data_IF_816968777781
#
_entry.id   IF_816968777781
#
_cell.length_a   1.000
_cell.length_b   1.000
_cell.length_c   1.000
_cell.angle_alpha   90.00
_cell.angle_beta   90.00
_cell.angle_gamma   90.00
#
_symmetry.space_group_name_H-M   'P 1'
#
loop_
_entity.id
_entity.type
_entity.pdbx_description
1 polymer ?
#
# COMPACT_ATOMS: atom_id res chain seq x y z
N UNK A 1 47.32 42.58 23.70
CA UNK A 1 47.02 41.51 23.25
C UNK A 1 45.97 40.54 24.00
N UNK A 2 45.03 41.05 23.05
CA UNK A 2 44.40 39.00 22.06
C UNK A 2 43.64 40.19 20.66
N UNK A 3 44.15 40.07 19.66
CA UNK A 3 43.84 40.28 18.06
C UNK A 3 42.47 39.59 18.18
N UNK A 4 41.60 40.57 17.50
CA UNK A 4 40.17 40.46 16.69
C UNK A 4 40.77 39.97 15.82
N UNK A 5 40.64 38.90 14.46
CA UNK A 5 41.08 38.92 13.44
C UNK A 5 39.68 38.66 12.76
N UNK A 6 39.14 39.14 11.60
CA UNK A 6 37.99 39.24 10.77
C UNK A 6 39.20 39.10 9.49
N UNK A 7 38.23 37.68 9.02
CA UNK A 7 38.01 36.78 7.67
C UNK A 7 36.78 36.35 6.77
N UNK A 8 36.48 37.71 5.75
CA UNK A 8 36.45 37.38 4.70
C UNK A 8 35.77 36.29 3.96
N UNK A 9 34.41 37.06 3.68
CA UNK A 9 33.86 37.13 2.79
C UNK A 9 34.46 36.50 1.00
N UNK A 10 34.96 35.28 0.64
CA UNK A 10 35.05 35.32 -0.66
C UNK A 10 35.47 33.66 -0.90
N UNK A 11 35.28 32.81 -0.24
CA UNK A 11 35.38 31.15 -0.23
C UNK A 11 34.36 29.99 -0.23
N UNK A 12 32.87 30.47 -0.55
CA UNK A 12 32.42 29.22 -1.10
C UNK A 12 31.40 29.57 -2.62
N UNK A 13 32.30 29.63 -3.39
CA UNK A 13 31.60 29.83 -4.57
C UNK A 13 32.36 28.49 -5.23
N UNK A 14 32.16 27.58 -6.25
CA UNK A 14 32.74 26.26 -6.90
C UNK A 14 33.07 25.47 -6.33
N UNK A 15 31.86 24.37 -6.48
CA UNK A 15 31.35 23.22 -6.92
C UNK A 15 30.24 22.55 -6.76
N UNK A 16 29.36 22.94 -7.38
CA UNK A 16 28.05 22.25 -7.70
C UNK A 16 27.55 22.88 -9.38
N UNK A 17 28.03 22.24 -10.33
CA UNK A 17 27.39 22.03 -11.62
C UNK A 17 26.16 20.83 -11.55
N UNK A 18 25.06 21.26 -11.48
CA UNK A 18 24.06 20.79 -11.43
C UNK A 18 24.16 20.05 -12.67
N UNK A 19 23.49 18.74 -12.79
CA UNK A 19 24.02 17.68 -14.12
C UNK A 19 22.44 17.42 -14.69
N UNK A 20 22.18 17.70 -15.83
CA UNK A 20 21.34 17.51 -16.73
C UNK A 20 19.76 16.77 -16.48
N UNK A 21 19.09 17.00 -15.25
CA UNK A 21 17.95 16.35 -14.96
C UNK A 21 17.12 17.54 -14.20
N UNK A 22 17.22 18.99 -13.92
CA UNK A 22 16.94 20.02 -13.11
C UNK A 22 15.95 20.82 -14.47
N UNK A 23 16.24 20.72 -15.72
CA UNK A 23 16.02 21.32 -16.98
C UNK A 23 14.42 21.00 -17.10
N UNK A 24 13.63 20.14 -16.36
CA UNK A 24 12.89 19.27 -16.99
C UNK A 24 11.23 20.11 -16.39
N UNK A 25 11.78 20.36 -14.64
CA UNK A 25 11.24 20.94 -13.74
C UNK A 25 10.09 22.54 -14.15
N UNK A 26 11.29 23.01 -15.22
CA UNK A 26 10.62 24.84 -15.07
C UNK A 26 9.79 24.84 -16.69
N UNK A 27 9.72 24.48 -17.70
CA UNK A 27 8.88 24.65 -18.80
C UNK A 27 7.49 23.94 -18.59
N UNK A 28 6.69 23.67 -17.65
CA UNK A 28 5.65 23.63 -17.49
C UNK A 28 4.66 24.80 -16.82
N UNK A 29 5.28 26.26 -16.49
CA UNK A 29 4.32 26.60 -15.91
C UNK A 29 4.09 27.85 -17.10
N UNK A 30 3.58 27.81 -18.52
CA UNK A 30 3.52 28.91 -19.22
C UNK A 30 3.25 28.15 -20.55
N UNK A 31 1.82 28.12 -20.15
CA UNK A 31 0.84 28.13 -21.18
C UNK A 31 -0.35 28.02 -21.10
N UNK A 32 -1.19 29.72 -21.05
CA UNK A 32 -2.72 29.77 -21.13
C UNK A 32 -3.27 30.32 -22.09
N UNK A 33 -4.32 28.96 -23.05
CA UNK A 33 -5.51 29.24 -23.58
C UNK A 33 -5.38 29.97 -24.81
N UNK A 34 -6.67 30.20 -25.96
CA UNK A 34 -7.70 29.55 -26.17
C UNK A 34 -8.21 28.90 -26.99
N UNK A 35 -9.94 28.21 -26.65
CA UNK A 35 -10.74 27.96 -27.87
C UNK A 35 -11.14 26.77 -27.70
N UNK A 36 -12.51 26.63 -27.66
CA UNK A 36 -13.95 25.64 -27.38
C UNK A 36 -14.20 24.84 -28.41
N UNK A 37 -14.96 23.37 -28.20
CA UNK A 37 -16.50 23.45 -29.11
C UNK A 37 -17.04 21.85 -28.70
N UNK A 38 -18.02 22.54 -28.06
CA UNK A 38 -19.14 21.07 -27.76
C UNK A 38 -19.25 20.16 -27.05
N UNK A 39 -20.02 19.44 -26.76
CA UNK A 39 -21.17 18.65 -26.32
C UNK A 39 -21.67 18.25 -26.93
N UNK A 40 -21.90 16.59 -27.12
CA UNK A 40 -22.79 16.07 -27.75
C UNK A 40 -22.92 14.43 -26.50
N UNK A 41 -23.98 14.43 -26.34
CA UNK A 41 -24.79 13.86 -25.00
C UNK A 41 -25.95 12.75 -26.06
N UNK A 42 -25.85 10.91 -26.17
CA UNK A 42 -26.29 10.31 -27.26
C UNK A 42 -27.23 9.88 -25.73
N UNK A 43 -28.40 9.42 -25.51
CA UNK A 43 -29.21 8.86 -25.59
C UNK A 43 -29.63 8.12 -26.34
N UNK A 44 -29.91 6.19 -26.10
CA UNK A 44 -30.37 5.66 -27.25
C UNK A 44 -31.58 4.60 -26.54
N UNK A 45 -32.74 5.27 -26.89
CA UNK A 45 -33.68 4.36 -26.68
C UNK A 45 -34.11 3.18 -27.00
N UNK A 46 -34.50 2.45 -26.34
CA UNK A 46 -35.00 0.88 -26.98
C UNK A 46 -36.59 0.76 -27.81
N UNK A 47 -36.33 0.39 -28.78
CA UNK A 47 -37.28 -0.13 -29.34
C UNK A 47 -37.64 -2.09 -30.16
N UNK A 48 -38.75 -2.66 -29.58
CA UNK A 48 -38.70 -3.81 -29.77
C UNK A 48 -39.60 -3.46 -31.48
N UNK A 49 -39.92 -4.67 -32.16
CA UNK A 49 -40.57 -4.67 -33.32
C UNK A 49 -40.77 -6.28 -33.54
N UNK A 50 -41.73 -7.09 -32.43
CA UNK A 50 -42.51 -8.34 -33.00
C UNK A 50 -43.44 -7.84 -34.26
N UNK A 51 -43.08 -8.92 -35.59
CA UNK A 51 -43.83 -9.05 -36.21
C UNK A 51 -43.87 -11.12 -36.53
N UNK A 52 -45.19 -11.60 -36.57
CA UNK A 52 -44.85 -13.11 -36.92
C UNK A 52 -45.38 -13.62 -38.06
N UNK A 53 -45.18 -15.19 -38.26
CA UNK A 53 -46.07 -16.03 -39.21
C UNK A 53 -45.93 -16.35 -40.53
N UNK A 54 -44.93 -17.75 -40.76
CA UNK A 54 -45.47 -18.53 -41.79
C UNK A 54 -45.26 -18.07 -43.35
N UNK A 55 -44.57 -19.33 -43.91
CA UNK A 55 -45.16 -20.52 -44.56
C UNK A 55 -43.92 -21.55 -45.16
N UNK A 56 -44.44 -22.95 -45.00
CA UNK A 56 -43.95 -24.07 -45.73
C UNK A 56 -43.33 -24.14 -46.97
N UNK A 57 -42.04 -24.85 -46.54
CA UNK A 57 -41.50 -25.87 -47.63
C UNK A 57 -40.57 -27.04 -47.20
N UNK A 58 -40.63 -28.46 -46.83
CA UNK A 58 -40.10 -29.60 -47.05
C UNK A 58 -38.61 -29.70 -46.64
N UNK A 59 -38.38 -31.04 -46.16
CA UNK A 59 -36.59 -30.79 -45.93
C UNK A 59 -36.03 -31.88 -47.06
N UNK A 60 -34.61 -32.46 -47.04
CA UNK A 60 -34.23 -33.65 -46.10
C UNK A 60 -33.25 -33.57 -45.40
N UNK A 61 -33.24 -34.62 -44.45
CA UNK A 61 -32.28 -35.00 -43.17
C UNK A 61 -30.60 -34.83 -43.86
N UNK A 62 -29.64 -34.53 -43.30
CA UNK A 62 -28.35 -35.36 -43.40
C UNK A 62 -27.55 -34.63 -42.02
N UNK A 63 -27.74 -35.89 -41.16
CA UNK A 63 -26.92 -36.22 -40.31
C UNK A 63 -25.31 -36.30 -40.45
N UNK A 64 -24.64 -35.50 -39.92
CA UNK A 64 -23.40 -35.54 -39.61
C UNK A 64 -23.02 -35.01 -38.06
N UNK A 65 -23.05 -36.32 -37.29
CA UNK A 65 -22.49 -36.09 -35.57
C UNK A 65 -20.80 -35.37 -35.57
N UNK A 66 -20.58 -34.13 -35.47
CA UNK A 66 -19.28 -34.21 -35.06
C UNK A 66 -19.46 -33.73 -33.73
N UNK A 67 -19.17 -34.52 -32.68
CA UNK A 67 -18.70 -33.64 -31.61
C UNK A 67 -17.95 -32.40 -31.28
N UNK A 68 -18.34 -31.65 -31.36
CA UNK A 68 -17.82 -30.25 -30.83
C UNK A 68 -17.14 -30.36 -29.01
N UNK A 69 -16.09 -30.76 -29.29
CA UNK A 69 -15.36 -30.96 -27.24
C UNK A 69 -15.98 -29.20 -26.87
N UNK A 70 -17.18 -29.03 -26.23
CA UNK A 70 -16.74 -27.68 -25.30
C UNK A 70 -15.46 -27.79 -24.44
N UNK A 71 -14.35 -27.31 -24.65
CA UNK A 71 -13.64 -26.99 -23.63
C UNK A 71 -13.48 -26.35 -23.04
N UNK A 72 -13.99 -25.59 -21.84
CA UNK A 72 -13.75 -24.36 -20.86
C UNK A 72 -14.71 -23.44 -20.47
N UNK A 73 -15.52 -23.94 -20.02
CA UNK A 73 -16.50 -22.28 -19.61
C UNK A 73 -15.09 -22.04 -18.18
N UNK A 74 -16.06 -20.58 -17.30
CA UNK A 74 -14.78 -20.39 -16.56
C UNK A 74 -14.77 -20.90 -15.25
N UNK A 75 -13.42 -21.49 -14.88
CA UNK A 75 -13.48 -21.93 -13.34
C UNK A 75 -13.34 -20.74 -12.68
N UNK A 76 -14.36 -20.19 -12.42
CA UNK A 76 -14.34 -20.01 -10.67
C UNK A 76 -15.97 -20.42 -9.99
N UNK A 77 -15.92 -21.06 -8.77
CA UNK A 77 -15.46 -20.31 -7.08
C UNK A 77 -14.07 -21.39 -6.57
N UNK A 78 -13.82 -20.94 -5.40
CA UNK A 78 -13.57 -19.78 -4.51
C UNK A 78 -12.81 -19.96 -3.24
N UNK A 79 -11.97 -18.85 -3.13
CA UNK A 79 -11.05 -18.67 -2.21
C UNK A 79 -12.37 -18.01 -0.64
N UNK A 80 -12.49 -19.13 0.17
CA UNK A 80 -12.82 -19.10 1.47
C UNK A 80 -11.39 -18.91 2.00
N UNK A 81 -11.05 -18.12 2.84
CA UNK A 81 -9.53 -18.05 3.63
C UNK A 81 -9.84 -18.86 4.79
N UNK A 82 -9.52 -20.28 4.45
CA UNK A 82 -9.94 -21.64 5.57
C UNK A 82 -8.87 -21.75 5.67
N UNK A 83 -7.54 -20.98 6.17
CA UNK A 83 -6.49 -21.26 7.17
C UNK A 83 -6.27 -19.19 8.18
N UNK A 84 -5.92 -19.26 8.94
CA UNK A 84 -5.27 -18.10 8.91
C UNK A 84 -3.64 -17.52 8.13
N UNK A 85 -3.64 -16.98 7.27
CA UNK A 85 -3.00 -17.40 6.26
C UNK A 85 -1.91 -15.82 6.12
N UNK A 86 -0.51 -16.04 6.33
CA UNK A 86 -0.06 -14.45 6.19
C UNK A 86 -0.35 -14.50 4.64
N UNK A 87 -0.50 -13.38 4.24
CA UNK A 87 -0.69 -12.60 2.97
C UNK A 87 1.02 -11.77 2.79
N UNK A 88 1.95 -12.02 2.04
CA UNK A 88 3.08 -11.26 1.82
C UNK A 88 3.01 -10.00 0.34
N UNK A 89 3.17 -9.71 0.92
CA UNK A 89 3.22 -8.42 -0.15
C UNK A 89 4.83 -7.60 -0.19
N UNK A 90 4.68 -6.03 -1.33
CA UNK A 90 5.76 -5.11 -1.28
C UNK A 90 5.24 -4.03 -0.97
N UNK A 91 6.06 -2.87 -0.16
CA UNK A 91 6.07 -1.26 -0.01
C UNK A 91 6.33 -1.06 -1.22
N UNK A 92 4.88 -0.66 -1.90
CA UNK A 92 5.01 0.18 -3.09
C UNK A 92 5.00 -1.30 -4.14
N UNK A 93 4.98 -0.99 -5.79
CA UNK A 93 5.36 -1.70 -7.08
C UNK A 93 6.75 -1.87 -7.27
N UNK A 94 7.16 -2.66 -6.91
CA UNK A 94 8.85 -2.97 -7.25
C UNK A 94 9.43 -3.58 -8.74
N UNK A 95 8.13 -3.57 -9.66
CA UNK A 95 7.78 -4.20 -10.72
C UNK A 95 6.55 -3.80 -11.52
N UNK A 96 6.60 -2.87 -12.86
CA UNK A 96 5.09 -2.81 -13.12
C UNK A 96 3.99 -3.38 -12.73
N UNK A 97 2.81 -2.48 -12.12
CA UNK A 97 1.52 -2.93 -11.79
C UNK A 97 0.90 -3.97 -12.38
N UNK A 98 0.83 -3.69 -13.71
CA UNK A 98 0.53 -5.23 -14.68
C UNK A 98 1.04 -6.37 -13.98
N UNK A 99 2.30 -6.43 -13.86
CA UNK A 99 3.04 -7.49 -13.62
C UNK A 99 3.06 -7.94 -11.78
N UNK A 100 2.62 -7.09 -11.32
CA UNK A 100 2.98 -7.11 -10.16
C UNK A 100 1.26 -8.13 -9.66
N UNK A 101 0.04 -7.41 -10.24
CA UNK A 101 -1.07 -8.04 -10.38
C UNK A 101 -1.34 -9.58 -10.20
N UNK A 102 -0.56 -10.08 -10.80
CA UNK A 102 0.06 -11.90 -11.34
C UNK A 102 0.46 -12.31 -10.39
N UNK A 103 1.54 -11.62 -9.38
CA UNK A 103 2.90 -12.06 -8.63
C UNK A 103 2.20 -12.31 -6.96
N UNK A 104 1.30 -10.96 -6.60
CA UNK A 104 0.69 -10.95 -5.18
C UNK A 104 -0.79 -10.74 -4.97
N UNK A 105 -0.87 -11.15 -4.32
CA UNK A 105 -2.67 -10.85 -4.14
C UNK A 105 -2.52 -9.85 -2.87
N UNK A 106 -1.26 -8.90 -1.96
CA UNK A 106 -1.24 -7.78 -1.11
C UNK A 106 -0.61 -6.54 -2.09
N UNK A 107 -0.76 -5.27 -1.45
CA UNK A 107 0.26 -4.33 -1.54
C UNK A 107 0.34 -3.38 -0.35
N UNK A 108 0.85 -3.00 0.25
CA UNK A 108 1.55 -1.68 0.98
C UNK A 108 1.53 -0.46 -0.21
N UNK A 109 0.36 0.26 -0.45
CA UNK A 109 0.65 1.75 -0.99
C UNK A 109 1.51 2.77 0.26
N UNK A 110 2.73 2.49 -0.37
CA UNK A 110 3.52 3.69 0.19
C UNK A 110 4.15 4.88 -0.38
N UNK A 111 3.40 4.86 -1.87
CA UNK A 111 3.75 6.73 -2.84
C UNK A 111 2.73 7.48 -1.82
N UNK A 112 2.18 7.35 -1.26
CA UNK A 112 1.27 8.29 -0.22
C UNK A 112 1.86 8.79 1.17
N UNK A 113 3.35 8.37 1.44
CA UNK A 113 4.33 8.85 2.68
C UNK A 113 4.42 10.49 1.66
N UNK A 114 4.56 10.45 0.87
CA UNK A 114 5.23 11.60 -0.18
C UNK A 114 3.76 12.45 -0.92
N UNK A 115 2.92 11.79 -0.80
CA UNK A 115 1.55 12.88 -1.84
C UNK A 115 0.41 11.44 -2.20
N UNK A 116 -0.20 11.94 -1.34
CA UNK A 116 -2.02 11.12 -2.30
C UNK A 116 -1.67 11.02 -4.08
N UNK A 117 -1.78 9.72 -4.16
CA UNK A 117 -1.89 9.47 -5.88
C UNK A 117 -3.73 9.98 -6.30
N UNK A 118 -3.50 10.57 -7.31
CA UNK A 118 -4.47 10.78 -7.97
C UNK A 118 -5.66 9.92 -8.52
N UNK A 119 -6.98 10.39 -7.85
CA UNK A 119 -7.95 9.39 -8.53
C UNK A 119 -7.60 9.09 -9.48
N UNK A 120 -7.42 9.21 -10.71
CA UNK A 120 -6.99 8.32 -12.11
C UNK A 120 -6.41 7.37 -11.67
N UNK A 121 -5.10 7.43 -10.95
CA UNK A 121 -4.69 5.86 -10.58
C UNK A 121 -5.27 5.04 -9.48
N UNK A 122 -6.05 5.98 -8.19
CA UNK A 122 -6.69 5.01 -7.71
C UNK A 122 -8.26 4.07 -8.07
N UNK A 123 -8.49 5.19 -9.18
CA UNK A 123 -10.14 3.61 -9.78
C UNK A 123 -8.88 3.27 -10.86
N UNK A 124 -7.72 3.39 -11.23
CA UNK A 124 -7.08 2.23 -12.24
C UNK A 124 -6.43 1.00 -11.38
N UNK A 125 -6.49 1.36 -10.51
CA UNK A 125 -5.87 0.25 -9.17
C UNK A 125 -6.96 -0.49 -8.69
N UNK A 126 -7.87 -0.25 -8.45
CA UNK A 126 -9.34 -0.38 -7.93
C UNK A 126 -10.07 -1.51 -9.34
N UNK A 127 -9.91 -1.01 -10.74
CA UNK A 127 -10.41 -2.04 -11.78
C UNK A 127 -9.38 -3.05 -12.29
N UNK A 128 -7.79 -2.64 -11.82
CA UNK A 128 -6.73 -3.80 -12.84
C UNK A 128 -6.97 -4.69 -11.44
N UNK A 129 -6.72 -4.68 -10.41
CA UNK A 129 -6.59 -5.47 -9.06
C UNK A 129 -7.29 -6.72 -9.10
N UNK A 130 -6.73 -8.21 -8.90
CA UNK A 130 -7.31 -8.88 -8.77
C UNK A 130 -8.18 -8.66 -7.95
N UNK A 131 -9.63 -9.94 -8.00
CA UNK A 131 -11.03 -10.19 -6.86
C UNK A 131 -10.25 -10.40 -5.92
N UNK A 132 -10.47 -9.84 -4.72
CA UNK A 132 -9.67 -10.12 -3.12
C UNK A 132 -8.42 -9.70 -2.78
N UNK A 133 -7.79 -8.86 -3.60
CA UNK A 133 -6.49 -8.15 -3.69
C UNK A 133 -6.66 -7.35 -2.20
N UNK A 134 -5.84 -7.62 -1.58
CA UNK A 134 -5.65 -6.36 0.01
C UNK A 134 -4.47 -5.59 -0.52
N UNK A 135 -5.07 -4.39 -0.16
CA UNK A 135 -4.54 -2.91 -0.23
C UNK A 135 -4.16 -2.78 1.32
N UNK A 136 -2.82 -1.91 2.23
CA UNK A 136 -2.46 -1.26 2.95
C UNK A 136 -1.91 -0.31 2.61
N UNK A 137 -2.19 1.26 3.23
CA UNK A 137 -1.77 2.50 3.19
C UNK A 137 -1.04 3.05 4.13
N UNK A 138 -0.05 3.52 3.28
CA UNK A 138 1.23 4.27 5.07
C UNK A 138 0.53 5.55 4.79
N UNK A 139 0.32 6.62 5.69
CA UNK A 139 0.22 7.75 6.39
C UNK A 139 1.30 8.94 5.19
N UNK A 140 0.59 10.07 5.40
CA UNK A 140 2.26 10.52 4.68
C UNK A 140 2.93 11.14 6.20
N UNK A 141 3.98 11.40 5.94
CA UNK A 141 5.34 11.68 6.83
C UNK A 141 5.57 12.72 7.66
N UNK A 142 4.57 13.68 6.86
CA UNK A 142 3.93 15.09 7.56
C UNK A 142 3.42 14.51 8.95
N UNK A 143 2.61 13.77 8.73
CA UNK A 143 1.98 13.65 10.27
C UNK A 143 2.83 13.15 11.82
N UNK A 144 3.85 12.30 11.32
CA UNK A 144 4.68 11.57 11.83
C UNK A 144 5.68 12.79 12.39
N UNK A 145 6.40 14.04 11.57
CA UNK A 145 7.21 14.83 11.41
C UNK A 145 6.91 15.74 12.37
N UNK A 146 5.49 15.93 12.67
CA UNK A 146 4.76 17.02 13.75
C UNK A 146 5.18 16.40 14.62
N UNK A 147 5.29 15.45 15.00
CA UNK A 147 5.26 14.31 16.17
C UNK A 147 3.61 14.07 16.74
N UNK A 148 2.76 13.73 15.37
CA UNK A 148 2.06 12.87 15.75
C UNK A 148 0.69 14.42 16.21
N UNK A 149 1.26 16.00 16.02
CA UNK A 149 0.27 16.70 16.92
C UNK A 149 -1.06 16.75 16.13
N UNK A 150 -1.89 17.21 17.26
CA UNK A 150 -3.27 16.91 16.89
C UNK A 150 -3.91 18.66 16.08
N UNK A 151 -2.84 19.06 14.69
CA UNK A 151 -3.35 20.36 14.54
C UNK A 151 -4.28 20.16 13.11
N UNK A 152 -4.83 21.25 12.50
CA UNK A 152 -5.58 21.68 11.43
C UNK A 152 -5.33 20.51 10.25
N UNK A 153 -3.78 21.07 10.32
CA UNK A 153 -3.47 20.31 8.76
C UNK A 153 -2.93 18.55 9.01
N UNK A 154 -2.96 17.96 9.65
CA UNK A 154 -2.72 16.81 10.45
C UNK A 154 -4.15 15.88 10.34
N UNK A 155 -5.35 17.25 10.66
CA UNK A 155 -6.98 16.73 10.75
C UNK A 155 -7.02 16.36 9.11
N UNK A 156 -6.39 17.20 8.31
CA UNK A 156 -7.08 17.46 7.15
C UNK A 156 -6.35 15.92 6.13
N UNK A 157 -4.84 15.65 6.75
CA UNK A 157 -4.10 14.58 5.74
C UNK A 157 -5.09 13.31 6.87
N UNK A 158 -5.17 13.27 7.73
CA UNK A 158 -5.80 12.18 8.03
C UNK A 158 -6.72 12.01 7.71
N UNK A 159 -8.00 12.84 7.34
CA UNK A 159 -9.53 12.49 6.49
C UNK A 159 -8.89 12.08 4.66
N UNK A 160 -8.07 13.12 4.35
CA UNK A 160 -7.41 12.64 3.12
C UNK A 160 -7.19 10.72 2.62
N UNK A 161 -6.20 10.66 3.76
CA UNK A 161 -5.78 9.45 3.85
C UNK A 161 -6.80 8.47 4.28
N UNK A 162 -7.92 8.37 4.91
CA UNK A 162 -9.12 7.62 5.40
C UNK A 162 -9.56 7.56 4.13
N UNK A 163 -10.06 8.69 3.07
CA UNK A 163 -11.02 8.60 2.28
C UNK A 163 -10.33 7.58 1.04
N UNK A 164 -8.90 7.51 0.99
CA UNK A 164 -8.09 6.90 0.02
C UNK A 164 -8.30 5.59 0.48
N UNK A 165 -8.30 5.03 1.92
CA UNK A 165 -8.08 3.81 2.21
C UNK A 165 -9.98 3.05 2.08
N UNK A 166 -10.35 4.17 2.28
CA UNK A 166 -11.63 3.49 2.08
C UNK A 166 -12.20 3.79 -0.01
N UNK A 167 -12.03 4.19 -0.62
CA UNK A 167 -11.77 3.86 -1.89
C UNK A 167 -11.24 2.45 -2.10
N UNK A 168 -9.92 2.16 -1.75
CA UNK A 168 -9.33 0.96 -2.00
C UNK A 168 -9.47 -0.33 -0.78
N UNK A 169 -10.22 0.42 -0.29
CA UNK A 169 -10.74 -0.95 1.14
C UNK A 169 -9.65 -1.89 1.43
N UNK A 170 -8.71 -0.40 2.25
CA UNK A 170 -7.28 -1.26 2.22
C UNK A 170 -8.03 -1.71 4.00
N UNK A 171 -7.36 -2.57 4.05
CA UNK A 171 -6.90 -3.32 5.50
C UNK A 171 -6.52 -2.47 6.67
N UNK A 172 -5.43 -1.85 6.57
CA UNK A 172 -4.69 -1.34 7.90
C UNK A 172 -4.04 0.21 7.11
N UNK A 173 -3.89 1.07 7.76
CA UNK A 173 -3.27 2.41 7.58
C UNK A 173 -2.39 2.34 8.39
N UNK A 174 -1.00 2.48 8.22
CA UNK A 174 0.08 2.85 8.35
C UNK A 174 0.70 4.17 8.97
N UNK A 175 0.82 4.15 10.05
CA UNK A 175 1.49 5.55 10.42
C UNK A 175 2.79 5.23 11.14
N UNK A 176 3.90 5.41 10.18
CA UNK A 176 5.26 5.48 9.97
C UNK A 176 6.10 6.72 10.91
N UNK A 177 7.05 6.27 11.84
CA UNK A 177 8.06 7.09 12.30
C UNK A 177 9.75 6.90 12.56
N UNK A 178 10.43 7.35 11.99
CA UNK A 178 11.58 7.29 11.89
C UNK A 178 12.70 7.06 13.34
N UNK A 179 13.44 7.29 13.47
CA UNK A 179 14.65 7.40 14.76
C UNK A 179 13.95 8.49 15.52
N UNK A 180 13.88 9.55 14.93
CA UNK A 180 13.34 10.77 15.38
C UNK A 180 12.09 10.98 16.67
N UNK A 181 11.33 10.19 16.38
CA UNK A 181 10.55 9.99 17.47
C UNK A 181 10.80 9.04 18.50
N UNK A 182 11.46 9.29 19.41
CA UNK A 182 12.12 8.46 20.92
C UNK A 182 10.91 7.91 21.67
N UNK A 183 11.07 6.73 21.75
CA UNK A 183 10.30 6.59 23.19
C UNK A 183 10.77 7.56 24.33
N UNK A 184 9.37 7.84 25.05
CA UNK A 184 9.00 8.71 26.44
C UNK A 184 7.87 9.24 26.96
N UNK A 185 7.63 9.41 27.75
CA UNK A 185 6.06 9.71 28.26
C UNK A 185 5.84 11.17 27.46
N UNK A 186 6.18 12.12 27.28
CA UNK A 186 5.55 12.86 25.86
C UNK A 186 5.34 12.26 24.98
N UNK A 187 5.96 11.47 23.95
CA UNK A 187 5.51 11.04 23.34
C UNK A 187 4.50 9.40 23.05
N UNK A 188 4.87 8.85 24.03
CA UNK A 188 3.36 8.28 24.49
C UNK A 188 2.38 9.25 24.86
N UNK A 189 2.14 9.96 25.21
CA UNK A 189 0.63 10.84 25.52
C UNK A 189 0.59 11.52 24.41
N UNK A 190 1.40 12.00 23.05
CA UNK A 190 1.03 12.53 21.74
C UNK A 190 0.80 11.44 21.08
N UNK A 191 0.87 9.97 21.06
CA UNK A 191 0.30 8.95 20.13
C UNK A 191 -0.89 8.28 20.68
N UNK A 192 -1.32 8.19 22.03
CA UNK A 192 -2.12 8.31 22.78
C UNK A 192 -3.29 9.27 22.01
N UNK A 193 -3.15 10.62 22.25
CA UNK A 193 -4.14 11.45 21.99
C UNK A 193 -4.40 11.89 20.52
N UNK A 194 -2.81 11.10 19.57
CA UNK A 194 -3.17 11.06 18.57
C UNK A 194 -4.71 9.94 17.72
N UNK A 195 -4.12 8.94 18.32
CA UNK A 195 -5.23 7.39 17.99
C UNK A 195 -6.72 8.11 18.55
N UNK A 196 -7.19 9.02 19.38
CA UNK A 196 -8.41 9.32 19.65
C UNK A 196 -8.36 10.74 18.75
N UNK A 197 -7.79 11.25 17.84
CA UNK A 197 -8.18 12.18 17.16
C UNK A 197 -8.48 11.67 15.73
N UNK A 198 -8.06 10.29 15.39
CA UNK A 198 -8.29 9.97 13.86
C UNK A 198 -10.08 9.50 13.78
N UNK A 199 -10.30 10.14 12.26
CA UNK A 199 -11.27 9.33 12.07
C UNK A 199 -11.96 8.12 12.29
N UNK A 200 -12.94 7.85 12.51
CA UNK A 200 -14.05 6.75 13.18
C UNK A 200 -14.18 5.65 12.13
N UNK A 201 -14.09 6.20 11.49
CA UNK A 201 -14.40 4.95 10.03
C UNK A 201 -13.26 4.21 9.17
N UNK A 202 -11.41 4.79 9.70
CA UNK A 202 -10.40 4.10 9.19
C UNK A 202 -10.91 2.72 9.74
N UNK A 203 -10.23 1.71 8.41
CA UNK A 203 -9.53 0.49 8.56
C UNK A 203 -8.52 0.64 10.59
N UNK A 204 -8.21 -0.71 10.20
CA UNK A 204 -7.12 -0.47 11.76
C UNK A 204 -5.55 -0.01 11.64
N UNK A 205 -5.31 0.64 12.66
CA UNK A 205 -4.48 1.71 12.39
C UNK A 205 -3.02 0.69 12.97
N UNK A 206 -2.03 0.75 12.11
CA UNK A 206 -0.76 0.44 12.69
C UNK A 206 0.24 1.06 12.67
N UNK A 207 0.88 0.99 13.52
CA UNK A 207 2.24 1.87 13.72
C UNK A 207 3.58 1.22 13.61
N UNK A 208 4.06 1.94 12.97
CA UNK A 208 5.71 1.12 12.84
C UNK A 208 6.87 2.45 13.19
N UNK A 209 7.30 2.00 14.17
CA UNK A 209 7.86 3.37 14.98
C UNK A 209 9.31 2.61 15.16
N UNK A 210 10.20 3.34 14.38
CA UNK A 210 11.99 3.07 14.63
C UNK A 210 12.56 2.92 16.08
N UNK A 211 12.20 3.86 16.72
CA UNK A 211 13.12 3.92 18.37
C UNK A 211 11.78 3.30 19.23
N UNK A 212 11.11 2.49 19.16
CA UNK A 212 10.28 1.94 20.55
C UNK A 212 10.40 0.38 19.90
N UNK A 213 9.70 -0.48 20.77
CA UNK A 213 9.53 -2.17 20.69
C UNK A 213 8.50 -2.21 21.10
N UNK A 214 7.70 -3.06 19.80
CA UNK A 214 6.28 -3.14 19.42
C UNK A 214 5.53 -3.23 21.05
N UNK A 215 6.19 -3.91 22.46
CA UNK A 215 5.63 -4.24 23.79
C UNK A 215 5.33 -2.49 23.68
N UNK A 216 6.09 -1.59 23.83
CA UNK A 216 5.84 -0.11 24.09
C UNK A 216 4.74 0.66 23.02
N UNK A 217 4.85 0.12 21.95
CA UNK A 217 3.46 0.47 21.18
C UNK A 217 2.06 0.18 21.74
N UNK A 218 2.14 -1.24 21.87
CA UNK A 218 0.96 -1.67 22.37
C UNK A 218 0.45 -0.82 24.03
N UNK A 219 1.41 -1.19 24.78
CA UNK A 219 1.04 -0.05 25.86
C UNK A 219 1.05 1.79 25.60
N UNK A 220 1.20 1.86 24.71
CA UNK A 220 1.13 3.11 24.33
C UNK A 220 -0.52 3.27 23.92
N UNK A 221 -0.90 2.41 23.34
CA UNK A 221 -2.35 2.43 22.37
C UNK A 221 -3.68 1.73 23.20
N UNK A 222 -3.19 1.31 24.66
CA UNK A 222 -3.94 0.79 25.32
C UNK A 222 -5.42 -0.02 25.08
N UNK A 223 -6.36 0.20 25.14
CA UNK A 223 -7.60 -0.81 24.22
C UNK A 223 -7.89 -0.46 23.43
N UNK A 224 -7.08 0.65 22.80
CA UNK A 224 -7.42 1.40 21.30
C UNK A 224 -6.88 0.14 20.07
N UNK A 225 -7.79 -0.02 19.42
CA UNK A 225 -7.59 -0.80 18.01
C UNK A 225 -6.35 -0.52 17.27
N UNK A 226 -5.25 -0.65 17.71
CA UNK A 226 -4.12 -0.28 16.82
C UNK A 226 -2.91 -1.38 17.24
N UNK A 227 -2.58 -1.71 16.16
CA UNK A 227 -1.28 -2.94 16.00
C UNK A 227 -0.13 -2.23 15.89
N UNK A 228 1.07 -2.92 16.32
CA UNK A 228 2.43 -2.95 16.11
C UNK A 228 3.08 -3.43 15.17
N UNK A 229 3.49 -3.14 14.06
CA UNK A 229 4.38 -3.50 13.11
C UNK A 229 5.93 -3.91 13.67
N UNK A 230 6.68 -4.41 13.25
CA UNK A 230 7.86 -5.68 13.87
C UNK A 230 8.12 -6.37 12.95
N UNK A 231 9.69 -6.36 13.27
CA UNK A 231 10.46 -7.64 12.28
C UNK A 231 10.67 -8.61 13.13
N UNK A 232 10.18 -9.62 12.96
CA UNK A 232 10.46 -11.05 13.85
C UNK A 232 11.87 -11.53 13.82
N UNK A 233 13.24 -11.04 13.39
CA UNK A 233 13.93 -10.95 13.26
C UNK A 233 15.12 -10.23 14.29
N UNK A 234 14.29 -8.75 14.38
CA UNK A 234 14.99 -7.86 15.72
C UNK A 234 14.17 -7.81 16.80
N UNK A 235 12.81 -8.44 16.98
CA UNK A 235 11.99 -7.95 17.68
C UNK A 235 11.09 -9.19 18.50
N UNK A 236 10.69 -8.87 19.41
CA UNK A 236 9.52 -9.75 20.25
C UNK A 236 8.27 -9.31 19.12
N UNK A 237 7.76 -10.09 19.35
CA UNK A 237 5.80 -9.62 18.94
C UNK A 237 5.41 -9.19 20.08
N UNK A 238 4.24 -8.65 19.38
CA UNK A 238 3.13 -7.84 20.65
C UNK A 238 2.71 -8.93 21.24
N UNK A 239 1.91 -8.81 22.46
CA UNK A 239 0.75 -9.15 22.98
C UNK A 239 0.01 -9.87 21.62
N UNK A 240 -0.27 -10.88 21.84
CA UNK A 240 -1.75 -11.78 21.12
C UNK A 240 -2.48 -10.79 20.22
N UNK A 241 -2.61 -10.99 18.98
CA UNK A 241 -3.77 -9.56 18.42
C UNK A 241 -4.41 -10.96 17.31
N UNK A 242 -5.62 -10.38 16.64
CA UNK A 242 -6.47 -10.31 16.03
C UNK A 242 -5.11 -10.63 14.53
N UNK A 243 -4.94 -9.71 14.04
CA UNK A 243 -4.04 -9.39 13.05
C UNK A 243 -2.49 -9.24 13.27
N UNK A 244 -1.84 -9.50 12.60
CA UNK A 244 -0.26 -8.95 12.86
C UNK A 244 0.18 -8.77 11.58
N UNK A 245 0.92 -7.99 11.84
CA UNK A 245 1.62 -6.50 10.60
C UNK A 245 3.18 -7.01 11.11
N UNK A 246 3.92 -7.87 9.91
CA UNK A 246 5.25 -8.20 9.77
C UNK A 246 5.47 -6.52 8.65
N UNK A 247 6.74 -5.68 9.16
CA UNK A 247 7.57 -4.98 8.00
C UNK A 247 8.64 -4.76 8.15
N UNK A 248 9.05 -5.23 7.00
CA UNK A 248 10.68 -5.92 7.09
C UNK A 248 11.89 -4.43 6.16
N UNK A 249 12.39 -3.69 7.38
CA UNK A 249 13.04 -2.58 6.02
C UNK A 249 14.25 -3.37 5.77
N UNK A 250 14.67 -4.80 6.12
CA UNK A 250 15.96 -5.19 5.40
C UNK A 250 16.98 -5.10 6.82
N UNK A 251 17.80 -6.28 6.75
CA UNK A 251 18.66 -6.66 8.01
C UNK A 251 19.72 -5.37 8.71
N UNK A 252 19.94 -4.24 7.80
CA UNK A 252 20.78 -3.29 7.79
C UNK A 252 20.34 -1.93 6.65
N UNK A 253 18.64 -1.81 7.14
CA UNK A 253 17.97 -1.16 6.48
C UNK A 253 17.49 -1.71 4.27
N UNK A 254 16.79 -0.16 4.43
CA UNK A 254 15.95 -0.23 2.66
C UNK A 254 17.18 -1.34 1.82
N UNK A 255 18.19 -0.77 1.93
CA UNK A 255 19.04 -1.13 0.57
C UNK A 255 19.92 -2.26 0.91
N UNK A 256 19.68 -2.76 2.09
CA UNK A 256 20.48 -4.32 2.21
C UNK A 256 19.10 -5.46 1.51
N UNK A 257 19.81 -6.89 1.98
CA UNK A 257 18.77 -7.97 1.30
C UNK A 257 18.48 -8.96 2.11
N UNK A 258 17.84 -9.86 2.80
CA UNK A 258 17.49 -10.72 3.20
C UNK A 258 17.80 -12.04 2.47
N UNK A 259 18.94 -12.93 3.02
CA UNK A 259 19.59 -14.39 2.81
C UNK A 259 18.08 -15.64 2.82
N UNK A 260 18.88 -16.38 2.24
CA UNK A 260 17.68 -17.68 2.35
C UNK A 260 17.59 -18.07 3.86
N UNK A 261 18.70 -17.87 4.37
CA UNK A 261 18.36 -18.37 5.94
C UNK A 261 17.82 -17.45 6.79
N UNK A 262 17.50 -16.00 6.50
CA UNK A 262 16.72 -15.14 7.13
C UNK A 262 15.16 -15.18 6.58
N UNK A 263 15.08 -15.36 5.57
CA UNK A 263 13.59 -16.14 4.96
C UNK A 263 12.80 -16.94 5.74
N UNK A 264 13.59 -17.87 5.56
CA UNK A 264 13.44 -19.26 6.30
C UNK A 264 13.32 -19.37 8.16
N UNK A 265 13.55 -18.21 8.83
CA UNK A 265 13.24 -17.85 9.81
C UNK A 265 12.08 -16.75 10.52
N UNK A 266 11.60 -16.02 9.50
CA UNK A 266 10.39 -15.23 9.28
C UNK A 266 9.54 -16.52 8.71
N UNK A 267 9.73 -17.32 7.99
CA UNK A 267 8.97 -18.62 7.73
C UNK A 267 8.54 -19.07 8.86
N UNK A 268 9.64 -19.54 9.45
CA UNK A 268 9.16 -20.28 11.05
C UNK A 268 8.43 -19.45 11.89
N UNK A 269 9.02 -18.16 11.97
CA UNK A 269 7.73 -17.13 13.20
C UNK A 269 6.37 -17.27 12.68
N UNK A 270 6.00 -17.17 11.11
CA UNK A 270 4.79 -16.80 10.47
C UNK A 270 4.15 -18.20 11.18
N UNK A 271 5.09 -19.22 10.87
CA UNK A 271 3.97 -20.72 11.29
C UNK A 271 3.66 -20.94 12.62
N UNK A 272 4.24 -20.13 13.54
CA UNK A 272 4.08 -20.06 14.97
C UNK A 272 3.01 -19.08 15.67
N UNK A 273 2.36 -18.67 14.28
CA UNK A 273 1.14 -17.74 15.20
C UNK A 273 -0.10 -18.12 14.41
N UNK A 274 -0.73 -18.10 15.17
CA UNK A 274 -2.51 -18.17 14.45
C UNK A 274 -3.40 -17.25 14.35
N UNK A 275 -3.06 -16.01 13.35
CA UNK A 275 -3.88 -14.80 13.54
C UNK A 275 -4.99 -15.03 12.72
N UNK A 276 -6.14 -14.18 12.83
CA UNK A 276 -7.26 -13.77 12.10
C UNK A 276 -6.62 -13.29 10.56
N UNK A 277 -5.77 -12.51 10.63
CA UNK A 277 -4.91 -12.21 9.70
C UNK A 277 -3.30 -11.48 9.69
N UNK A 278 -2.42 -12.48 9.19
CA UNK A 278 -1.12 -12.15 9.09
C UNK A 278 -0.94 -11.25 7.39
N UNK A 279 -0.22 -10.03 7.57
CA UNK A 279 0.35 -9.26 6.13
C UNK A 279 2.20 -9.30 7.14
N UNK A 280 2.38 -9.73 6.07
CA UNK A 280 3.91 -9.22 6.00
C UNK A 280 4.33 -8.53 4.67
N UNK A 281 5.17 -7.49 4.90
CA UNK A 281 5.79 -6.48 3.66
C UNK A 281 6.88 -6.41 3.73
N UNK A 282 7.90 -7.03 2.62
CA UNK A 282 9.04 -6.20 2.35
C UNK A 282 9.58 -4.98 1.83
N UNK A 283 10.12 -4.49 2.46
CA UNK A 283 10.56 -2.32 2.30
C UNK A 283 11.88 -3.06 1.57
N UNK A 284 12.89 -3.74 1.51
CA UNK A 284 13.92 -3.81 0.91
C UNK A 284 14.32 -3.30 -0.27
N UNK A 285 15.06 -3.58 -0.57
CA UNK A 285 15.92 -3.59 -2.39
C UNK A 285 15.47 -4.36 -3.13
N UNK A 286 15.41 -5.81 -2.77
CA UNK A 286 15.10 -7.23 -3.35
C UNK A 286 13.91 -7.56 -3.26
N UNK A 287 13.05 -6.92 -2.61
CA UNK A 287 11.65 -6.90 -1.70
C UNK A 287 10.84 -8.20 -2.66
N UNK A 288 10.74 -8.32 -4.11
CA UNK A 288 9.99 -8.59 -5.12
C UNK A 288 10.66 -10.33 -4.91
N UNK A 289 11.80 -10.59 -4.89
CA UNK A 289 12.78 -12.06 -4.89
C UNK A 289 12.19 -12.47 -3.36
N UNK A 290 12.49 -11.30 -2.30
CA UNK A 290 12.43 -12.20 -0.60
C UNK A 290 10.64 -12.38 -0.22
N UNK A 291 9.83 -11.62 -1.14
CA UNK A 291 8.25 -12.31 -0.65
C UNK A 291 7.92 -13.37 -1.61
N UNK A 292 8.57 -13.94 -2.94
CA UNK A 292 8.39 -14.63 -3.49
C UNK A 292 9.04 -15.56 -2.63
N UNK A 293 10.49 -15.83 -2.02
CA UNK A 293 11.01 -17.19 -1.19
C UNK A 293 10.22 -17.02 -0.60
N UNK A 294 9.13 -15.65 0.63
CA UNK A 294 8.67 -16.25 1.64
C UNK A 294 7.24 -16.73 0.98
N UNK A 295 6.24 -16.50 0.48
CA UNK A 295 5.46 -17.11 -0.47
C UNK A 295 5.49 -18.52 -0.46
N UNK A 296 6.66 -19.10 -1.18
CA UNK A 296 6.71 -20.69 -1.50
C UNK A 296 6.88 -21.29 0.02
N UNK A 297 7.35 -20.77 0.86
CA UNK A 297 8.05 -21.03 2.52
C UNK A 297 6.68 -21.52 3.13
N UNK A 298 5.74 -20.77 2.87
CA UNK A 298 3.95 -20.69 3.53
C UNK A 298 2.75 -21.66 3.51
N UNK A 299 3.64 -22.11 1.98
CA UNK A 299 2.46 -23.10 1.32
C UNK A 299 3.21 -24.34 1.71
#
# INVERSE_FOLDING_TARGET
MVQLSMVCAQQVERLTRPTGRDQIACDLQRMRLPGGIQVVERVGVEAEIRHGVDTNRVAPRSMNSRRIRSQLGPSAPKLVYSRPMFVVACSGFPVPVSRYWREFDAVEISDTEIAIPGAGTVRRWIREAPKGFLFTVVAPGSVSESGFRRTKENKATCEEVAALASDLKAKAIIFHADETFKHGKANRAALRAFLGFLPSNMPPVVFDLEAWKPADIAAACGDRPAIAAYDPLTDDPPPESKMVYLRLPGPAGHRSRYDEASVAKIADHCNKLDPELGICVFRNIDMQTNAHQLIKRLE
#
